data_IF_079954450409
#
_entry.id   IF_079954450409
#
_cell.length_a   1.000
_cell.length_b   1.000
_cell.length_c   1.000
_cell.angle_alpha   90.00
_cell.angle_beta   90.00
_cell.angle_gamma   90.00
#
_symmetry.space_group_name_H-M   'P 1'
#
loop_
_entity.id
_entity.type
_entity.pdbx_description
1 polymer ?
#
# COMPACT_ATOMS: atom_id res chain seq x y z
N UNK A 1 -0.60 -20.71 -12.63
CA UNK A 1 0.57 -20.99 -14.35
C UNK A 1 0.86 -19.82 -14.43
N UNK A 2 0.82 -18.63 -14.03
CA UNK A 2 1.89 -17.23 -14.77
C UNK A 2 3.01 -17.24 -14.52
N UNK A 3 3.75 -18.23 -13.31
CA UNK A 3 5.34 -17.96 -13.23
C UNK A 3 6.11 -18.68 -14.22
N UNK A 4 5.37 -19.97 -14.65
CA UNK A 4 5.83 -20.80 -15.67
C UNK A 4 5.75 -20.52 -17.03
N UNK A 5 5.30 -19.51 -17.47
CA UNK A 5 5.55 -19.12 -18.89
C UNK A 5 6.24 -18.42 -19.57
N UNK A 6 6.56 -18.08 -18.40
CA UNK A 6 8.22 -17.20 -18.76
C UNK A 6 9.77 -18.15 -18.56
N UNK A 7 9.57 -19.20 -18.61
CA UNK A 7 10.92 -20.75 -18.15
C UNK A 7 10.41 -21.26 -19.79
N UNK A 8 11.29 -20.64 -20.51
CA UNK A 8 11.31 -21.45 -21.50
C UNK A 8 12.31 -23.13 -21.40
N UNK A 9 12.57 -23.09 -20.39
CA UNK A 9 13.99 -23.89 -20.63
C UNK A 9 13.08 -24.58 -19.15
N UNK A 10 12.75 -26.28 -19.40
CA UNK A 10 12.16 -27.22 -18.89
C UNK A 10 13.26 -27.73 -17.39
N UNK A 11 14.46 -27.63 -17.91
CA UNK A 11 15.37 -27.52 -16.54
C UNK A 11 15.07 -26.38 -15.28
N UNK A 12 14.59 -25.29 -15.85
CA UNK A 12 14.50 -24.49 -14.95
C UNK A 12 13.02 -24.94 -14.66
N UNK A 13 12.15 -24.83 -15.22
CA UNK A 13 10.77 -25.40 -14.78
C UNK A 13 11.15 -26.79 -13.47
N UNK A 14 11.59 -27.71 -13.49
CA UNK A 14 11.86 -28.80 -13.11
C UNK A 14 12.06 -27.87 -11.42
N UNK A 15 13.68 -27.50 -11.84
CA UNK A 15 13.86 -26.50 -10.27
C UNK A 15 13.19 -25.94 -9.43
N UNK A 16 12.32 -25.01 -10.65
CA UNK A 16 11.15 -24.07 -9.39
C UNK A 16 9.98 -25.15 -9.01
N UNK A 17 9.53 -25.89 -9.74
CA UNK A 17 9.05 -27.23 -8.96
C UNK A 17 9.38 -28.18 -7.74
N UNK A 18 10.49 -28.50 -7.77
CA UNK A 18 11.72 -28.84 -7.05
C UNK A 18 11.72 -28.43 -5.80
N UNK A 19 11.93 -26.61 -5.56
CA UNK A 19 12.01 -25.68 -4.51
C UNK A 19 10.70 -25.76 -4.02
N UNK A 20 9.77 -25.48 -5.24
CA UNK A 20 7.89 -25.26 -4.86
C UNK A 20 8.07 -26.37 -3.38
N UNK A 21 7.75 -27.30 -4.00
CA UNK A 21 7.60 -28.69 -3.73
C UNK A 21 8.42 -28.63 -2.02
N UNK A 22 9.82 -28.46 -1.94
CA UNK A 22 9.95 -28.37 -0.74
C UNK A 22 9.39 -26.99 0.70
N UNK A 23 9.50 -25.83 -0.12
CA UNK A 23 8.30 -24.82 1.23
C UNK A 23 7.01 -24.95 1.32
N UNK A 24 6.19 -25.69 0.13
CA UNK A 24 5.09 -25.96 0.15
C UNK A 24 4.81 -26.74 1.63
N UNK A 25 5.06 -27.40 2.11
CA UNK A 25 4.22 -28.07 3.54
C UNK A 25 4.90 -26.79 4.38
N UNK A 26 5.54 -26.26 4.69
CA UNK A 26 5.65 -25.21 5.53
C UNK A 26 4.64 -24.06 5.12
N UNK A 27 4.79 -23.62 3.77
CA UNK A 27 3.45 -22.61 3.40
C UNK A 27 1.92 -22.61 4.16
N UNK A 28 1.68 -24.07 3.78
CA UNK A 28 0.30 -24.74 4.19
C UNK A 28 0.63 -24.95 5.60
N UNK A 29 1.14 -25.25 6.37
CA UNK A 29 1.61 -25.28 7.75
C UNK A 29 1.22 -23.97 8.30
N UNK A 30 1.76 -22.67 8.04
CA UNK A 30 1.76 -21.47 8.08
C UNK A 30 0.07 -20.91 7.89
N UNK A 31 -0.35 -21.07 6.62
CA UNK A 31 -1.52 -20.80 6.43
C UNK A 31 -2.91 -21.42 7.36
N UNK A 32 -2.70 -22.68 7.35
CA UNK A 32 -3.56 -23.05 8.65
C UNK A 32 -3.60 -22.94 10.14
N UNK A 33 -1.91 -22.13 10.76
CA UNK A 33 -2.08 -21.65 11.87
C UNK A 33 -2.48 -20.17 11.64
N UNK A 34 -2.11 -19.40 11.26
CA UNK A 34 -2.90 -18.11 10.65
C UNK A 34 -3.30 -17.93 9.47
N UNK A 35 -4.85 -18.57 9.50
CA UNK A 35 -5.70 -18.22 8.49
C UNK A 35 -5.94 -16.89 7.62
N UNK A 36 -5.62 -15.88 8.80
CA UNK A 36 -5.89 -14.50 8.43
C UNK A 36 -4.60 -14.17 7.58
N UNK A 37 -3.57 -14.60 7.32
CA UNK A 37 -2.51 -14.14 6.77
C UNK A 37 -2.17 -14.68 4.69
N UNK A 38 -2.17 -13.94 4.03
CA UNK A 38 -1.66 -14.43 2.80
C UNK A 38 -0.38 -14.66 2.59
N UNK A 39 0.38 -15.36 1.91
CA UNK A 39 1.52 -15.46 1.26
C UNK A 39 2.12 -14.86 -0.24
N UNK A 40 2.93 -13.85 0.20
CA UNK A 40 3.55 -13.64 -0.78
C UNK A 40 4.86 -14.27 -1.36
N UNK A 41 5.17 -14.86 -2.70
CA UNK A 41 6.54 -16.09 -3.07
C UNK A 41 6.67 -14.95 -3.73
N UNK A 42 8.15 -14.69 -3.53
CA UNK A 42 9.02 -14.06 -4.86
C UNK A 42 10.05 -15.50 -5.52
N UNK A 43 10.03 -14.99 -6.90
CA UNK A 43 10.98 -16.32 -7.43
C UNK A 43 12.00 -15.54 -8.19
N UNK A 44 13.20 -15.58 -7.60
CA UNK A 44 14.16 -15.04 -7.55
C UNK A 44 15.17 -15.57 -9.09
N UNK A 45 15.05 -14.61 -10.22
CA UNK A 45 16.18 -15.14 -11.46
C UNK A 45 17.49 -14.34 -11.30
N UNK A 46 18.78 -14.19 -12.20
CA UNK A 46 19.38 -13.83 -12.08
C UNK A 46 19.72 -13.39 -14.43
N UNK A 47 19.94 -12.96 -14.53
CA UNK A 47 19.94 -12.55 -16.08
C UNK A 47 21.53 -12.15 -16.50
N UNK A 48 22.39 -12.64 -17.38
CA UNK A 48 23.84 -11.83 -17.42
C UNK A 48 23.20 -10.72 -18.50
N UNK A 49 23.90 -9.39 -18.02
CA UNK A 49 23.45 -8.24 -18.77
C UNK A 49 24.64 -8.88 -20.23
N UNK A 50 23.93 -8.59 -21.19
CA UNK A 50 24.74 -8.55 -22.44
C UNK A 50 24.55 -6.86 -22.69
N UNK A 51 25.55 -6.68 -23.84
CA UNK A 51 25.62 -5.13 -24.53
C UNK A 51 24.74 -4.74 -25.08
N UNK A 52 24.18 -3.42 -25.02
CA UNK A 52 22.75 -3.35 -25.92
C UNK A 52 23.25 -3.54 -26.91
N UNK A 53 24.08 -3.79 -28.42
CA UNK A 53 24.36 -4.41 -29.41
C UNK A 53 24.34 -5.97 -30.06
N UNK A 54 24.07 -6.71 -28.71
CA UNK A 54 24.13 -8.19 -28.75
C UNK A 54 22.64 -8.40 -29.34
N UNK A 55 23.07 -9.52 -30.66
CA UNK A 55 22.08 -10.31 -31.10
C UNK A 55 21.67 -11.29 -30.30
N UNK A 56 22.12 -11.75 -29.19
CA UNK A 56 21.59 -12.86 -28.47
C UNK A 56 21.72 -11.82 -26.83
N UNK A 57 20.69 -12.05 -26.28
CA UNK A 57 20.45 -11.58 -24.77
C UNK A 57 19.97 -12.76 -24.07
N UNK A 58 20.82 -13.42 -22.82
CA UNK A 58 21.04 -14.54 -22.38
C UNK A 58 19.57 -14.70 -21.78
N UNK A 59 18.66 -15.59 -21.19
CA UNK A 59 17.74 -15.83 -20.25
C UNK A 59 18.09 -15.56 -19.07
N UNK A 60 16.87 -15.30 -18.92
CA UNK A 60 17.51 -15.17 -17.04
C UNK A 60 17.20 -16.87 -16.35
N UNK A 61 17.98 -17.13 -15.65
CA UNK A 61 18.02 -18.20 -14.71
C UNK A 61 17.48 -18.10 -13.38
N UNK A 62 16.71 -19.10 -13.21
CA UNK A 62 16.23 -19.19 -11.37
C UNK A 62 17.37 -19.71 -10.55
N UNK A 63 17.15 -19.07 -9.44
CA UNK A 63 18.28 -18.99 -8.44
C UNK A 63 17.83 -19.48 -7.13
N UNK A 64 16.20 -19.17 -6.39
CA UNK A 64 15.64 -19.24 -5.47
C UNK A 64 14.36 -18.97 -5.51
N UNK A 65 13.62 -19.34 -4.14
CA UNK A 65 12.46 -19.14 -3.97
C UNK A 65 12.18 -18.15 -2.59
N UNK A 66 11.87 -17.14 -1.68
CA UNK A 66 11.47 -16.62 -1.33
C UNK A 66 10.24 -16.47 -0.96
N UNK A 67 9.28 -16.30 0.70
CA UNK A 67 7.83 -15.81 0.88
C UNK A 67 7.90 -15.41 2.10
N UNK A 68 6.74 -14.68 2.17
CA UNK A 68 6.16 -13.77 3.65
C UNK A 68 5.08 -13.91 3.34
N UNK A 69 4.49 -13.89 5.27
CA UNK A 69 3.35 -13.63 5.12
C UNK A 69 2.76 -12.31 5.80
N UNK A 70 1.60 -11.86 5.17
CA UNK A 70 1.10 -10.43 5.15
C UNK A 70 -0.81 -10.67 5.06
N UNK A 71 -1.74 -9.78 5.71
CA UNK A 71 -2.80 -9.78 5.91
C UNK A 71 -3.15 -9.60 4.65
N UNK A 72 -2.21 -8.53 3.84
CA UNK A 72 -2.26 -7.96 2.27
C UNK A 72 -1.32 -8.50 1.98
N UNK A 73 -1.28 -8.19 0.62
CA UNK A 73 0.08 -8.35 -0.66
C UNK A 73 0.56 -7.09 -0.41
N UNK A 74 0.56 -5.98 0.06
CA UNK A 74 1.23 -5.23 0.35
C UNK A 74 1.78 -4.93 2.21
N UNK A 75 1.39 -5.51 2.74
CA UNK A 75 1.78 -5.84 3.64
C UNK A 75 2.70 -6.97 3.92
N UNK A 76 2.96 -8.18 3.36
CA UNK A 76 3.58 -9.00 2.98
C UNK A 76 5.08 -8.79 2.00
N UNK A 77 4.38 -7.24 0.98
CA UNK A 77 5.25 -6.91 0.13
C UNK A 77 6.92 -6.17 1.46
N UNK A 78 5.82 -5.30 2.12
CA UNK A 78 6.63 -4.36 3.05
C UNK A 78 7.47 -5.59 4.26
N UNK A 79 6.83 -6.75 4.81
CA UNK A 79 8.09 -8.02 5.40
C UNK A 79 9.04 -8.13 4.38
N UNK A 80 8.59 -8.16 2.80
CA UNK A 80 10.14 -8.79 1.99
C UNK A 80 11.35 -7.58 1.85
N UNK A 81 10.90 -6.10 2.26
CA UNK A 81 11.49 -5.16 2.01
C UNK A 81 12.31 -4.85 2.62
N UNK A 82 11.96 -5.02 4.02
CA UNK A 82 12.08 -4.29 5.60
C UNK A 82 12.98 -5.84 5.71
N UNK A 83 13.45 -6.87 5.06
CA UNK A 83 14.15 -8.06 5.53
C UNK A 83 15.96 -7.77 5.65
N UNK A 84 16.52 -8.16 7.01
CA UNK A 84 17.75 -7.36 6.78
C UNK A 84 18.54 -8.84 5.99
N UNK A 85 18.02 -9.79 5.51
CA UNK A 85 19.44 -10.54 5.27
C UNK A 85 20.05 -10.55 3.95
N UNK A 86 20.95 -10.96 4.24
CA UNK A 86 22.71 -10.94 2.95
C UNK A 86 21.69 -11.91 1.96
N UNK A 87 20.58 -11.45 1.10
CA UNK A 87 20.69 -12.41 -0.19
C UNK A 87 22.19 -12.89 -1.46
N UNK A 88 22.37 -13.64 -1.54
CA UNK A 88 23.32 -13.81 -2.54
C UNK A 88 22.92 -12.83 -3.46
N UNK A 89 23.60 -11.97 -3.89
CA UNK A 89 23.59 -11.09 -4.88
C UNK A 89 23.42 -11.57 -6.12
N UNK A 90 23.32 -10.52 -6.91
CA UNK A 90 23.36 -11.30 -8.49
C UNK A 90 25.00 -11.44 -8.90
N UNK A 91 25.55 -12.50 -9.86
CA UNK A 91 26.74 -12.70 -10.20
C UNK A 91 27.39 -11.56 -10.86
N UNK A 92 28.62 -11.40 -10.53
CA UNK A 92 29.38 -9.72 -11.34
C UNK A 92 28.55 -9.62 -12.73
N UNK A 93 28.19 -8.97 -13.36
CA UNK A 93 27.61 -8.18 -14.70
C UNK A 93 26.13 -9.20 -15.15
N UNK A 94 25.42 -9.67 -13.74
CA UNK A 94 23.92 -9.75 -13.73
C UNK A 94 23.29 -8.95 -13.15
N UNK A 95 22.02 -9.00 -13.99
CA UNK A 95 21.01 -8.33 -13.05
C UNK A 95 19.77 -9.35 -12.52
N UNK A 96 19.39 -8.85 -11.16
CA UNK A 96 18.53 -9.61 -10.80
C UNK A 96 16.80 -9.20 -10.57
N UNK A 97 16.36 -10.42 -11.42
CA UNK A 97 14.85 -10.24 -11.60
C UNK A 97 14.01 -10.76 -10.88
N UNK A 98 12.77 -10.56 -10.22
CA UNK A 98 11.67 -11.31 -9.13
C UNK A 98 10.85 -11.11 -9.99
N UNK A 99 9.52 -12.65 -9.66
CA UNK A 99 8.18 -12.84 -10.26
C UNK A 99 7.57 -12.96 -8.68
N UNK A 100 6.68 -11.96 -8.64
CA UNK A 100 5.77 -12.15 -7.60
C UNK A 100 4.71 -12.83 -7.98
N UNK A 101 3.81 -14.06 -6.56
CA UNK A 101 3.13 -14.75 -7.01
C UNK A 101 2.38 -14.39 -5.23
N UNK A 102 0.86 -14.27 -5.42
CA UNK A 102 0.17 -13.92 -3.93
C UNK A 102 -0.73 -15.15 -3.91
N UNK A 103 -0.51 -15.40 -2.79
CA UNK A 103 -1.85 -16.38 -2.25
C UNK A 103 -2.59 -16.11 -1.24
N UNK A 104 -3.83 -15.77 -1.53
CA UNK A 104 -4.90 -14.80 -0.66
C UNK A 104 -4.64 -15.64 0.70
N UNK A 105 -5.35 -15.18 1.68
CA UNK A 105 -5.43 -15.99 3.02
C UNK A 105 -6.44 -16.94 3.09
N UNK A 106 -6.50 -18.15 3.83
CA UNK A 106 -7.73 -18.94 3.66
C UNK A 106 -9.08 -17.82 4.70
N UNK A 107 -8.67 -16.81 5.27
CA UNK A 107 -9.90 -16.23 5.95
C UNK A 107 -9.53 -14.86 5.47
N UNK A 108 -10.43 -13.72 4.98
CA UNK A 108 -10.14 -12.52 4.69
C UNK A 108 -9.99 -12.23 6.23
N UNK A 109 -8.97 -11.60 6.32
CA UNK A 109 -8.36 -10.42 7.21
C UNK A 109 -9.75 -9.04 7.67
N UNK A 110 -10.02 -8.98 8.66
CA UNK A 110 -10.95 -8.20 9.07
C UNK A 110 -10.16 -6.44 9.13
N UNK A 111 -10.90 -5.77 8.43
CA UNK A 111 -10.39 -4.23 7.98
C UNK A 111 -9.63 -3.59 9.10
N UNK A 112 -9.83 -4.04 10.36
CA UNK A 112 -9.72 -3.12 11.69
C UNK A 112 -8.46 -3.71 11.90
N UNK A 113 -7.75 -5.21 11.24
CA UNK A 113 -6.54 -5.90 11.98
C UNK A 113 -5.64 -4.85 10.66
N UNK A 114 -5.45 -4.63 10.01
CA UNK A 114 -4.81 -4.48 8.61
C UNK A 114 -3.87 -3.18 9.67
N UNK A 115 -2.38 -3.12 8.72
CA UNK A 115 -1.66 -2.25 9.27
C UNK A 115 -2.60 -0.57 7.88
N UNK A 116 -2.14 0.47 8.98
CA UNK A 116 -2.29 1.19 8.10
C UNK A 116 -1.14 1.74 7.76
N UNK A 117 -0.89 3.03 6.35
CA UNK A 117 -0.02 3.78 5.87
C UNK A 117 0.62 4.68 6.97
N UNK A 118 -0.43 5.12 8.05
CA UNK A 118 0.36 6.32 8.69
C UNK A 118 -0.08 5.51 10.21
N UNK A 119 0.18 6.13 11.01
CA UNK A 119 -0.39 5.97 13.06
C UNK A 119 -1.88 6.24 12.97
N UNK A 120 -2.75 5.33 13.67
CA UNK A 120 -3.97 5.33 13.97
C UNK A 120 -4.29 6.80 14.81
N UNK A 121 -4.88 7.63 15.15
CA UNK A 121 -5.17 8.82 16.15
C UNK A 121 -6.64 8.57 16.82
N UNK A 122 -7.53 8.21 15.85
CA UNK A 122 -8.97 7.91 16.33
C UNK A 122 -9.82 7.39 15.30
N UNK A 123 -11.65 7.38 15.19
CA UNK A 123 -12.21 7.26 14.51
C UNK A 123 -13.21 8.71 14.12
N UNK A 124 -13.77 8.16 13.38
CA UNK A 124 -14.85 9.60 12.49
C UNK A 124 -15.44 8.96 11.66
N UNK A 125 -16.89 9.20 12.32
CA UNK A 125 -17.89 9.49 10.78
C UNK A 125 -18.02 10.93 9.94
N UNK A 126 -18.60 10.28 8.97
CA UNK A 126 -19.48 11.55 7.94
C UNK A 126 -20.13 12.36 8.95
N UNK A 127 -19.79 13.82 8.80
CA UNK A 127 -21.13 14.44 9.49
C UNK A 127 -22.69 14.95 8.24
N UNK A 128 -23.66 15.11 9.09
CA UNK A 128 -24.58 14.94 8.38
C UNK A 128 -24.65 15.42 7.01
N UNK A 129 -25.05 14.97 5.81
CA UNK A 129 -25.05 15.12 4.32
C UNK A 129 -23.83 15.90 3.81
N UNK A 130 -22.49 15.50 4.42
CA UNK A 130 -21.40 15.88 4.22
C UNK A 130 -20.60 14.31 3.90
N UNK A 131 -21.10 13.89 3.35
CA UNK A 131 -20.20 12.08 2.78
C UNK A 131 -19.69 12.51 1.61
N UNK A 132 -18.33 13.44 1.34
CA UNK A 132 -17.48 13.98 0.33
C UNK A 132 -16.14 13.55 1.06
N UNK A 133 -15.47 12.84 -0.02
CA UNK A 133 -13.93 12.59 -0.04
C UNK A 133 -13.26 13.41 -0.82
N UNK A 134 -12.32 13.92 -0.15
CA UNK A 134 -10.98 14.72 -1.23
C UNK A 134 -10.41 13.72 -2.28
N UNK A 135 -10.43 14.17 -3.38
CA UNK A 135 -9.56 13.33 -4.37
C UNK A 135 -8.05 13.88 -4.23
N UNK A 136 -7.18 13.46 -4.02
CA UNK A 136 -5.42 13.80 -3.84
C UNK A 136 -4.86 13.27 -4.72
N UNK A 137 -3.52 13.64 -5.21
CA UNK A 137 -2.56 13.29 -6.21
C UNK A 137 -1.12 13.62 -5.07
N UNK A 138 -0.37 12.09 -5.55
CA UNK A 138 0.95 12.71 -5.18
C UNK A 138 1.98 12.76 -5.99
N UNK A 139 2.30 14.25 -5.65
CA UNK A 139 3.27 14.90 -6.81
C UNK A 139 4.94 14.42 -6.96
N UNK A 140 5.36 13.60 -5.58
CA UNK A 140 6.99 13.57 -5.16
C UNK A 140 7.03 14.68 -4.81
N UNK A 141 8.10 15.40 -5.36
CA UNK A 141 8.50 16.90 -4.84
C UNK A 141 7.49 17.64 -3.87
N UNK A 142 5.99 17.86 -5.03
CA UNK A 142 5.33 19.07 -4.38
C UNK A 142 4.37 18.22 -2.92
N UNK A 143 4.85 17.32 -2.92
CA UNK A 143 3.84 16.31 -2.06
C UNK A 143 2.56 15.81 -2.24
N UNK A 144 1.48 15.97 -1.44
CA UNK A 144 0.03 16.08 -1.82
C UNK A 144 -0.34 17.06 -2.35
N UNK A 145 -1.57 16.84 -3.49
CA UNK A 145 -2.18 18.30 -4.24
C UNK A 145 -3.96 17.70 -4.14
N UNK A 146 -4.78 18.77 -4.23
CA UNK A 146 -5.42 18.49 -4.12
C UNK A 146 -6.41 18.51 -5.96
N UNK A 147 -7.14 17.27 -6.12
CA UNK A 147 -7.63 17.14 -7.43
C UNK A 147 -8.70 16.89 -7.54
N UNK A 148 -9.72 17.34 -6.98
CA UNK A 148 -11.19 17.48 -6.91
C UNK A 148 -11.93 16.50 -5.65
N UNK A 149 -13.31 16.45 -5.74
CA UNK A 149 -14.08 15.83 -4.41
C UNK A 149 -15.08 14.76 -5.19
N UNK A 150 -14.85 13.74 -4.79
CA UNK A 150 -15.94 12.22 -5.09
C UNK A 150 -16.93 12.59 -3.98
N UNK A 151 -17.90 13.05 -3.89
CA UNK A 151 -19.55 12.61 -3.09
C UNK A 151 -19.74 11.07 -2.83
N UNK A 152 -19.91 10.44 -1.74
CA UNK A 152 -20.37 9.09 -1.66
C UNK A 152 -21.88 9.14 -1.46
N UNK A 153 -22.55 8.12 -1.82
CA UNK A 153 -23.82 7.67 -1.83
C UNK A 153 -24.02 6.64 -0.70
N UNK A 154 -24.53 7.41 0.54
CA UNK A 154 -24.42 6.23 1.89
C UNK A 154 -26.16 5.84 2.14
N UNK A 155 -26.31 4.54 2.06
CA UNK A 155 -27.12 4.26 2.66
C UNK A 155 -27.79 4.68 3.82
N UNK A 156 -29.04 4.92 4.35
CA UNK A 156 -29.57 5.24 5.91
C UNK A 156 -29.30 4.56 7.04
N UNK A 157 -28.08 3.05 6.44
CA UNK A 157 -27.85 2.24 7.70
C UNK A 157 -26.89 1.34 6.91
N UNK A 158 -25.85 0.52 7.05
CA UNK A 158 -25.08 1.63 8.30
C UNK A 158 -24.18 2.36 7.92
N UNK A 159 -24.15 3.31 9.67
CA UNK A 159 -22.98 4.32 9.21
C UNK A 159 -21.91 3.73 9.14
N UNK A 160 -21.30 4.66 8.09
CA UNK A 160 -19.92 4.63 7.62
C UNK A 160 -18.93 5.23 8.79
N UNK A 161 -17.87 4.34 9.07
CA UNK A 161 -16.91 4.89 10.14
C UNK A 161 -15.39 4.06 9.64
N UNK A 162 -14.72 5.25 10.33
CA UNK A 162 -13.31 5.40 9.45
C UNK A 162 -12.37 5.86 10.66
N UNK A 163 -11.44 5.31 10.23
CA UNK A 163 -10.00 5.76 11.05
C UNK A 163 -9.08 6.54 10.23
N UNK A 164 -8.87 7.89 11.50
CA UNK A 164 -8.70 8.96 11.42
C UNK A 164 -7.19 8.51 11.42
N UNK A 165 -6.26 8.93 10.47
CA UNK A 165 -4.95 8.72 10.41
C UNK A 165 -3.99 10.35 11.00
N UNK A 166 -2.47 9.83 11.28
CA UNK A 166 -1.89 11.39 11.91
C UNK A 166 -0.93 11.16 10.67
N UNK A 167 -1.24 12.80 9.93
CA UNK A 167 -0.47 12.34 8.60
C UNK A 167 0.84 12.97 8.97
N UNK A 168 1.92 12.21 7.89
CA UNK A 168 3.62 12.50 8.44
C UNK A 168 3.99 13.89 8.29
N UNK A 169 4.72 14.61 9.07
CA UNK A 169 5.11 15.75 8.75
C UNK A 169 5.84 15.37 7.23
N UNK A 170 6.53 14.27 7.30
CA UNK A 170 7.68 14.07 6.09
C UNK A 170 7.02 12.60 5.46
N UNK A 171 6.87 12.82 4.32
CA UNK A 171 7.29 11.41 3.41
C UNK A 171 8.30 11.18 2.80
N UNK A 172 8.47 10.26 2.83
CA UNK A 172 9.51 9.35 2.17
C UNK A 172 8.84 8.41 1.38
N UNK A 173 9.98 8.46 -0.26
CA UNK A 173 9.19 7.90 -1.47
C UNK A 173 10.67 7.64 -2.38
N UNK A 174 10.21 6.66 -3.35
CA UNK A 174 11.28 6.70 -4.21
C UNK A 174 11.19 7.01 -5.30
N UNK A 175 12.56 7.87 -6.22
CA UNK A 175 12.90 8.25 -7.11
C UNK A 175 13.74 7.13 -7.96
N UNK A 176 13.15 6.32 -8.35
CA UNK A 176 13.92 5.30 -9.23
C UNK A 176 14.71 3.98 -7.53
N UNK A 177 15.90 4.47 -7.86
CA UNK A 177 16.54 3.83 -6.44
C UNK A 177 16.97 4.49 -5.10
N UNK A 178 16.68 6.03 -5.52
CA UNK A 178 16.88 6.94 -4.60
C UNK A 178 16.09 7.29 -3.78
N UNK A 179 15.93 6.78 -2.39
CA UNK A 179 15.08 7.59 -1.63
C UNK A 179 15.54 8.66 -1.43
N UNK A 180 14.17 9.45 -1.47
CA UNK A 180 13.92 11.00 -1.30
C UNK A 180 12.77 11.48 -0.15
N UNK A 181 12.57 12.17 0.50
CA UNK A 181 12.01 12.79 1.66
C UNK A 181 11.35 14.32 1.01
N UNK A 182 10.08 14.37 1.38
CA UNK A 182 9.06 15.59 1.14
C UNK A 182 9.04 15.93 2.67
N UNK A 183 8.94 17.26 2.79
CA UNK A 183 7.85 17.90 4.19
C UNK A 183 6.30 18.21 3.51
N UNK A 184 5.90 17.50 4.42
CA UNK A 184 4.31 17.77 4.32
C UNK A 184 3.86 19.18 5.10
N UNK A 185 2.75 19.91 4.79
CA UNK A 185 2.72 21.12 5.77
C UNK A 185 1.60 20.43 6.68
N UNK A 186 1.56 20.76 7.89
CA UNK A 186 0.50 19.91 8.69
C UNK A 186 -0.03 21.17 9.14
N UNK A 187 -1.93 21.45 8.97
CA UNK A 187 -2.48 21.91 10.05
C UNK A 187 -3.40 21.77 10.54
N UNK A 188 -3.74 22.42 11.82
CA UNK A 188 -4.75 21.83 12.80
C UNK A 188 -6.38 22.76 12.16
N UNK A 189 -7.23 21.98 12.00
CA UNK A 189 -8.59 22.07 11.14
C UNK A 189 -9.81 21.59 12.27
N UNK A 190 -10.90 22.44 12.76
CA UNK A 190 -11.71 22.34 13.45
C UNK A 190 -12.60 21.47 12.61
N UNK A 191 -12.90 20.05 13.57
CA UNK A 191 -14.54 19.18 12.68
C UNK A 191 -15.46 19.72 12.68
N UNK A 192 -16.64 19.02 11.93
CA UNK A 192 -18.15 19.60 12.02
C UNK A 192 -18.90 19.98 12.77
N UNK A 193 -18.29 19.77 14.13
CA UNK A 193 -19.03 19.83 15.09
C UNK A 193 -18.24 20.63 16.18
N UNK A 194 -16.91 21.10 15.71
CA UNK A 194 -16.33 22.43 16.15
C UNK A 194 -15.57 21.90 17.88
N UNK A 195 -15.95 20.81 18.32
CA UNK A 195 -15.81 20.65 19.45
C UNK A 195 -13.85 19.27 19.64
N UNK A 196 -13.55 19.03 18.31
CA UNK A 196 -12.41 18.90 18.06
C UNK A 196 -11.69 19.21 17.19
N UNK A 197 -10.20 19.44 17.40
CA UNK A 197 -9.26 19.77 16.47
C UNK A 197 -8.51 18.18 15.56
N UNK A 198 -8.28 18.10 14.79
CA UNK A 198 -7.53 17.39 13.82
C UNK A 198 -6.44 17.79 13.12
N UNK A 199 -5.06 16.94 13.40
CA UNK A 199 -4.25 17.22 12.00
C UNK A 199 -4.69 16.89 10.81
N UNK A 200 -4.45 18.05 9.83
CA UNK A 200 -5.07 17.87 8.58
C UNK A 200 -3.31 18.31 7.53
N UNK A 201 -3.42 17.71 6.85
CA UNK A 201 -3.06 17.64 5.50
C UNK A 201 -3.26 19.03 4.61
N UNK A 202 -2.18 20.07 4.29
CA UNK A 202 -2.66 21.28 3.65
C UNK A 202 -1.98 21.10 2.35
N UNK A 203 -3.38 20.66 1.15
CA UNK A 203 -3.04 20.71 0.08
C UNK A 203 -2.41 21.74 -0.74
N UNK A 204 -2.51 22.65 -0.56
CA UNK A 204 -2.42 24.31 -1.28
C UNK A 204 -1.76 25.18 -0.65
N UNK A 205 -0.83 24.35 0.19
CA UNK A 205 0.52 25.44 0.93
C UNK A 205 0.88 26.93 0.45
N UNK A 206 0.66 26.96 -0.86
CA UNK A 206 1.52 28.33 -1.78
C UNK A 206 -0.01 29.28 -2.23
N UNK A 207 -1.37 29.00 -1.19
CA UNK A 207 -2.08 29.68 -2.30
C UNK A 207 -3.44 30.01 -0.67
N UNK A 208 -2.70 31.00 -0.41
CA UNK A 208 -3.16 31.57 1.13
C UNK A 208 -4.86 31.51 1.13
N UNK A 209 -5.36 31.89 -0.37
CA UNK A 209 -7.07 32.04 -0.36
C UNK A 209 -8.04 30.78 -0.53
N UNK A 210 -6.98 29.78 -0.76
CA UNK A 210 -7.93 28.66 -1.61
C UNK A 210 -7.22 27.17 -0.38
N UNK A 211 -6.64 27.59 0.44
CA UNK A 211 -6.20 26.30 1.38
C UNK A 211 -7.09 25.35 1.28
N UNK A 212 -6.72 24.32 1.03
CA UNK A 212 -7.71 22.73 0.80
C UNK A 212 -7.37 21.99 2.25
N UNK A 213 -8.10 22.00 3.06
CA UNK A 213 -6.82 20.72 3.72
C UNK A 213 -8.08 19.38 4.09
N UNK A 214 -7.14 18.30 4.32
CA UNK A 214 -7.45 16.72 4.31
C UNK A 214 -7.46 15.85 5.37
N UNK A 215 -7.89 15.12 6.07
CA UNK A 215 -7.22 14.23 6.87
C UNK A 215 -7.06 12.87 6.17
N UNK A 216 -6.22 11.97 6.45
CA UNK A 216 -5.95 11.36 5.78
C UNK A 216 -6.82 9.76 6.52
N UNK A 217 -7.68 9.18 6.08
CA UNK A 217 -8.61 8.15 6.89
C UNK A 217 -8.26 6.74 6.23
N UNK A 218 -8.53 5.82 7.10
CA UNK A 218 -8.95 4.27 6.63
C UNK A 218 -10.08 3.48 6.90
N UNK A 219 -10.91 2.82 5.59
CA UNK A 219 -11.67 2.44 6.44
C UNK A 219 -11.99 1.20 7.87
N UNK A 220 -12.61 1.49 8.58
CA UNK A 220 -13.22 0.75 9.81
C UNK A 220 -13.23 -0.88 9.73
N UNK A 221 -14.47 -0.97 8.78
CA UNK A 221 -14.93 -2.19 8.61
C UNK A 221 -15.16 -2.28 6.88
N UNK A 222 -15.68 -3.64 6.41
CA UNK A 222 -16.07 -3.67 5.37
C UNK A 222 -17.00 -3.26 4.48
N UNK A 223 -17.48 -2.89 5.40
CA UNK A 223 -18.82 -1.37 5.18
C UNK A 223 -18.21 -0.47 4.65
N UNK A 224 -17.48 0.43 5.08
CA UNK A 224 -16.56 1.45 4.94
C UNK A 224 -15.45 1.49 3.96
N UNK A 225 -14.90 -0.24 3.96
CA UNK A 225 -13.85 -0.56 2.80
C UNK A 225 -14.65 -0.36 1.31
N UNK A 226 -15.61 -1.05 1.14
CA UNK A 226 -16.75 -0.85 -0.09
C UNK A 226 -17.20 0.01 -1.00
N UNK A 227 -17.43 1.29 0.61
CA UNK A 227 -18.06 2.70 0.12
C UNK A 227 -16.74 3.29 -0.57
N UNK A 228 -15.41 3.27 -0.31
CA UNK A 228 -14.09 3.91 -0.43
C UNK A 228 -13.51 3.58 -2.01
N UNK A 229 -13.89 1.78 -1.83
CA UNK A 229 -13.79 1.52 -3.29
C UNK A 229 -14.64 1.98 -4.51
N UNK A 230 -15.67 3.13 -4.05
CA UNK A 230 -16.24 3.35 -5.33
C UNK A 230 -15.64 4.91 -5.73
N UNK A 231 -14.89 5.17 -4.43
CA UNK A 231 -13.96 6.73 -4.58
C UNK A 231 -12.50 6.61 -5.27
N UNK A 232 -11.99 7.19 -5.76
CA UNK A 232 -10.67 6.74 -6.62
C UNK A 232 -9.74 6.76 -4.89
N UNK A 233 -8.51 6.20 -5.22
CA UNK A 233 -7.38 6.09 -4.03
C UNK A 233 -6.41 7.45 -4.38
N UNK A 234 -5.62 7.66 -3.37
CA UNK A 234 -4.76 8.41 -3.99
C UNK A 234 -3.57 8.66 -4.95
N UNK A 235 -3.73 9.39 -5.97
CA UNK A 235 -3.24 8.97 -7.52
C UNK A 235 -1.66 9.26 -7.07
N UNK A 236 -1.20 8.00 -7.36
CA UNK A 236 0.30 8.41 -7.43
C UNK A 236 0.98 7.27 -8.75
N UNK A 237 1.22 7.72 -9.66
CA UNK A 237 1.04 7.87 -11.10
C UNK A 237 2.53 6.92 -11.45
N UNK A 238 3.40 7.06 -10.27
CA UNK A 238 4.77 6.74 -10.09
C UNK A 238 5.09 5.75 -9.10
N UNK A 239 4.22 5.38 -8.31
CA UNK A 239 3.88 4.17 -7.34
C UNK A 239 5.19 4.29 -6.53
N UNK A 240 5.42 5.68 -5.97
CA UNK A 240 6.69 6.22 -5.40
C UNK A 240 5.94 5.99 -3.70
N UNK A 241 4.77 5.99 -3.20
CA UNK A 241 4.69 5.63 -2.38
C UNK A 241 3.80 4.33 -1.75
N UNK A 242 4.36 3.36 -2.57
CA UNK A 242 4.47 1.62 -2.08
C UNK A 242 4.66 1.02 -1.22
N UNK A 243 5.46 2.29 -0.73
CA UNK A 243 6.24 1.47 0.62
C UNK A 243 5.23 1.81 1.81
N UNK A 244 4.23 2.44 1.87
CA UNK A 244 3.22 2.27 2.94
C UNK A 244 1.85 1.37 2.72
N UNK A 245 2.61 0.45 3.62
CA UNK A 245 1.26 -0.63 3.97
C UNK A 245 -0.07 -0.39 3.50
N UNK A 246 -0.92 -0.74 2.50
CA UNK A 246 -1.99 -0.80 2.52
C UNK A 246 -2.42 0.52 1.81
N UNK A 247 -1.85 2.06 1.54
CA UNK A 247 -2.02 3.24 1.08
C UNK A 247 -2.92 3.33 -0.43
N UNK A 248 -3.17 1.95 -1.05
CA UNK A 248 -4.35 2.35 -1.85
C UNK A 248 -6.00 2.20 -0.74
N UNK A 249 -5.73 1.65 0.29
CA UNK A 249 -7.69 1.85 1.03
C UNK A 249 -7.44 3.04 1.70
N UNK A 250 -6.57 3.93 1.69
CA UNK A 250 -6.81 5.28 2.66
C UNK A 250 -7.55 6.13 1.40
N UNK A 251 -8.21 6.75 1.59
CA UNK A 251 -8.75 8.14 1.51
C UNK A 251 -8.33 9.75 2.49
N UNK A 252 -9.18 10.13 1.73
CA UNK A 252 -8.92 11.97 2.44
C UNK A 252 -10.35 12.42 2.84
N UNK A 253 -10.79 13.18 4.09
CA UNK A 253 -11.65 13.61 4.27
C UNK A 253 -11.19 14.62 5.13
N UNK A 254 -12.35 16.17 4.14
CA UNK A 254 -12.09 17.91 4.68
C UNK A 254 -12.54 17.30 6.39
N UNK A 255 -11.73 18.34 7.01
CA UNK A 255 -12.23 18.32 8.64
C UNK A 255 -13.81 18.75 8.73
N UNK A 256 -13.99 19.73 8.30
CA UNK A 256 -15.52 20.18 8.13
C UNK A 256 -16.50 18.73 7.85
N UNK A 257 -16.26 18.19 7.33
CA UNK A 257 -16.71 16.66 6.52
C UNK A 257 -16.61 15.40 8.02
N UNK A 258 -16.25 16.12 8.88
CA UNK A 258 -16.11 15.12 9.79
C UNK A 258 -16.34 15.19 11.41
N UNK A 259 -17.03 13.53 11.83
CA UNK A 259 -17.71 13.84 13.37
C UNK A 259 -16.59 12.91 14.11
N UNK A 260 -15.76 13.48 14.89
CA UNK A 260 -14.73 12.62 15.88
C UNK A 260 -15.75 11.60 16.75
N UNK A 261 -15.65 10.35 16.58
CA UNK A 261 -16.13 9.51 17.93
C UNK A 261 -15.55 9.04 19.04
N UNK A 262 -14.46 8.90 19.09
CA UNK A 262 -13.70 8.47 19.96
C UNK A 262 -11.85 8.90 19.22
N UNK A 263 -10.88 9.36 20.25
CA UNK A 263 -9.79 9.69 20.39
C UNK A 263 -8.93 8.49 20.44
N UNK A 264 -7.82 8.18 19.67
CA UNK A 264 -7.04 6.95 20.97
C UNK A 264 -5.91 7.89 21.43
N UNK A 265 -5.93 7.35 22.64
CA UNK A 265 -4.86 8.22 23.73
C UNK A 265 -3.39 7.26 23.74
#
# INVERSE_FOLDING_TARGET
NFALNWLNNALQRQQVQERLNQIEPTIQRERQRRPDLGILVGFYYHQIQAPPHSLIQPGAVFSHIEWKAGRTRDEAMQAFRNRSVVSPGPPPGSRQCVSWMWIPPLQPATVGTLQTPFPKVGFGIFAVNAATLQDVEWGGVTGFDDDGQTRLQLPASPVARFILLDPPQTINWFWGRRLRQTSISIVHRRTAVGQHTVKAVDLDPRNPFGNVAAVPVFPYDTFTDRLFQTAPATRDNLNQLAQYSNIGKMRWVRPENIVVVSAFH
#
